data_IF_435590840607
#
_entry.id   IF_435590840607
#
_cell.length_a   1.000
_cell.length_b   1.000
_cell.length_c   1.000
_cell.angle_alpha   90.00
_cell.angle_beta   90.00
_cell.angle_gamma   90.00
#
_symmetry.space_group_name_H-M   'P 1'
#
loop_
_entity.id
_entity.type
_entity.pdbx_description
1 polymer ?
#
# COMPACT_ATOMS: atom_id res chain seq x y z
N UNK A 1 25.49 -32.93 48.59
CA UNK A 1 25.55 -34.31 47.82
C UNK A 1 23.88 -34.08 46.66
N UNK A 2 23.94 -34.43 45.52
CA UNK A 2 23.48 -34.91 44.85
C UNK A 2 21.91 -33.76 44.35
N UNK A 3 21.78 -32.91 43.57
CA UNK A 3 21.15 -32.43 42.16
C UNK A 3 20.24 -33.34 41.56
N UNK A 4 19.54 -32.95 40.94
CA UNK A 4 18.36 -33.77 40.34
C UNK A 4 17.74 -32.83 39.46
N UNK A 5 17.30 -31.65 38.82
CA UNK A 5 17.49 -31.45 37.25
C UNK A 5 15.95 -32.15 37.12
N UNK A 6 15.34 -31.27 35.99
CA UNK A 6 14.19 -31.57 34.78
C UNK A 6 12.99 -32.06 35.30
N UNK A 7 11.63 -31.21 35.17
CA UNK A 7 11.47 -30.97 33.82
C UNK A 7 10.78 -29.77 33.17
N UNK A 8 11.16 -29.04 32.53
CA UNK A 8 10.41 -27.62 31.97
C UNK A 8 9.10 -28.13 30.82
N UNK A 9 8.11 -27.76 31.60
CA UNK A 9 7.22 -27.48 30.52
C UNK A 9 6.59 -26.43 30.23
N UNK A 10 7.92 -25.75 29.43
CA UNK A 10 7.82 -24.67 28.75
C UNK A 10 6.53 -24.79 27.45
N UNK A 11 5.35 -24.06 27.87
CA UNK A 11 4.28 -24.15 27.19
C UNK A 11 4.43 -23.22 26.55
N UNK A 12 4.87 -23.98 25.49
CA UNK A 12 5.07 -22.74 23.78
C UNK A 12 3.66 -22.13 23.80
N UNK A 13 3.86 -20.78 23.47
CA UNK A 13 2.52 -19.73 23.63
C UNK A 13 1.98 -20.44 22.30
N UNK A 14 0.94 -20.60 21.75
CA UNK A 14 0.84 -20.75 20.35
C UNK A 14 1.00 -19.21 19.79
N UNK A 15 1.87 -19.53 18.49
CA UNK A 15 2.01 -18.32 17.56
C UNK A 15 0.71 -17.95 17.17
N UNK A 16 0.97 -16.42 17.44
CA UNK A 16 -0.53 -15.57 16.88
C UNK A 16 -0.47 -16.07 15.56
N UNK A 17 -1.99 -16.65 15.48
CA UNK A 17 -2.29 -17.18 14.47
C UNK A 17 -2.50 -15.66 12.97
N UNK A 18 -1.14 -15.83 11.54
CA UNK A 18 -1.36 -14.70 11.03
C UNK A 18 -2.50 -14.93 9.97
N UNK A 19 -3.46 -13.88 10.29
CA UNK A 19 -4.92 -13.59 9.56
C UNK A 19 -4.51 -13.06 8.49
N UNK A 20 -4.90 -13.78 7.53
CA UNK A 20 -4.51 -13.07 5.54
C UNK A 20 -5.19 -11.71 5.62
N UNK A 21 -4.62 -10.94 5.31
CA UNK A 21 -4.87 -9.78 4.52
C UNK A 21 -6.75 -9.86 4.67
N UNK A 22 -7.07 -10.60 3.15
CA UNK A 22 -8.71 -11.06 2.88
C UNK A 22 -9.67 -11.68 4.37
N UNK A 23 -8.59 -12.29 5.15
CA UNK A 23 -9.79 -12.54 6.49
C UNK A 23 -9.86 -11.10 7.18
N UNK A 24 -9.12 -9.98 6.73
CA UNK A 24 -9.76 -9.01 7.30
C UNK A 24 -10.84 -8.20 6.78
N UNK A 25 -10.39 -8.13 5.39
CA UNK A 25 -10.98 -6.64 4.57
C UNK A 25 -12.30 -7.87 4.44
N UNK A 26 -12.33 -8.97 4.00
CA UNK A 26 -13.64 -9.47 3.35
C UNK A 26 -14.47 -9.46 4.49
N UNK A 27 -14.76 -9.83 5.89
CA UNK A 27 -15.86 -9.43 6.44
C UNK A 27 -16.54 -7.98 6.39
N UNK A 28 -15.20 -7.00 6.37
CA UNK A 28 -15.46 -5.41 6.52
C UNK A 28 -16.50 -5.28 5.32
N UNK A 29 -15.78 -5.88 3.76
CA UNK A 29 -16.19 -5.59 2.72
C UNK A 29 -17.83 -6.09 3.05
N UNK A 30 -18.19 -7.25 3.30
CA UNK A 30 -19.33 -7.84 3.61
C UNK A 30 -20.41 -7.05 4.40
N UNK A 31 -19.71 -6.42 5.29
CA UNK A 31 -20.52 -5.46 6.16
C UNK A 31 -20.66 -4.36 5.57
N UNK A 32 -19.85 -3.74 4.55
CA UNK A 32 -20.41 -2.36 4.16
C UNK A 32 -21.21 -2.42 3.10
N UNK A 33 -21.72 -3.81 2.61
CA UNK A 33 -23.09 -3.92 1.57
C UNK A 33 -21.78 -4.55 0.04
N UNK A 34 -20.65 -4.50 0.37
CA UNK A 34 -19.65 -5.18 -0.98
C UNK A 34 -19.77 -6.64 -1.27
N UNK A 35 -19.49 -6.66 -2.20
CA UNK A 35 -19.33 -8.62 -2.45
C UNK A 35 -18.25 -8.51 -2.91
N UNK A 36 -17.66 -10.16 -2.84
CA UNK A 36 -16.48 -10.49 -2.86
C UNK A 36 -16.88 -11.47 -4.82
N UNK A 37 -16.21 -11.14 -5.10
CA UNK A 37 -15.62 -10.94 -6.92
C UNK A 37 -15.89 -12.58 -7.10
N UNK A 38 -14.90 -13.08 -6.75
CA UNK A 38 -14.71 -14.59 -6.48
C UNK A 38 -16.27 -15.67 -6.41
N UNK A 39 -17.06 -15.12 -5.14
CA UNK A 39 -18.27 -15.90 -4.37
C UNK A 39 -19.11 -15.42 -5.93
N UNK A 40 -19.24 -14.75 -6.74
CA UNK A 40 -20.14 -14.02 -7.67
C UNK A 40 -20.01 -14.74 -9.26
N UNK A 41 -18.50 -14.80 -9.85
CA UNK A 41 -18.31 -15.54 -10.81
C UNK A 41 -18.12 -17.19 -10.88
N UNK A 42 -18.31 -17.89 -9.91
CA UNK A 42 -18.08 -19.45 -9.39
C UNK A 42 -16.32 -19.87 -10.00
N UNK A 43 -15.72 -21.17 -9.58
CA UNK A 43 -15.08 -21.17 -9.27
C UNK A 43 -14.26 -21.85 -10.48
N UNK A 44 -14.66 -21.22 -11.76
CA UNK A 44 -13.87 -21.87 -12.91
C UNK A 44 -12.75 -20.87 -13.30
N UNK A 45 -11.89 -21.42 -13.83
CA UNK A 45 -10.45 -20.88 -14.00
C UNK A 45 -10.44 -19.86 -15.13
N UNK A 46 -10.72 -19.12 -14.61
CA UNK A 46 -11.18 -17.48 -14.64
C UNK A 46 -10.05 -16.59 -15.12
N UNK A 47 -10.06 -15.35 -16.01
CA UNK A 47 -8.41 -14.63 -16.28
C UNK A 47 -8.47 -13.91 -14.84
N UNK A 48 -7.30 -13.70 -14.28
CA UNK A 48 -7.08 -12.66 -12.99
C UNK A 48 -8.36 -11.50 -13.10
N UNK A 49 -8.97 -12.14 -12.05
CA UNK A 49 -10.32 -10.84 -11.54
C UNK A 49 -10.01 -10.26 -10.20
N UNK A 50 -10.49 -9.02 -10.50
CA UNK A 50 -10.55 -7.84 -9.28
C UNK A 50 -11.34 -8.63 -8.06
N UNK A 51 -10.98 -7.76 -6.66
CA UNK A 51 -11.41 -8.71 -5.65
C UNK A 51 -12.65 -8.40 -5.27
N UNK A 52 -13.52 -7.26 -5.57
CA UNK A 52 -14.67 -6.92 -4.76
C UNK A 52 -15.31 -5.70 -6.10
N UNK A 53 -16.61 -6.02 -5.59
CA UNK A 53 -17.85 -4.92 -6.16
C UNK A 53 -18.23 -4.10 -5.08
N UNK A 54 -18.76 -2.79 -5.70
CA UNK A 54 -19.74 -2.08 -4.58
C UNK A 54 -20.62 -1.99 -5.29
N UNK A 55 -21.84 -2.60 -5.54
CA UNK A 55 -22.40 -2.30 -6.11
C UNK A 55 -23.51 -0.68 -6.23
N UNK A 56 -23.75 -0.52 -4.87
CA UNK A 56 -24.39 0.30 -4.92
C UNK A 56 -23.71 1.99 -5.31
N UNK A 57 -22.42 1.74 -5.27
CA UNK A 57 -21.79 2.53 -6.19
C UNK A 57 -21.24 2.69 -7.23
N UNK A 58 -21.65 1.34 -8.24
CA UNK A 58 -21.04 1.02 -9.41
C UNK A 58 -19.51 0.90 -9.51
N UNK A 59 -18.59 0.76 -8.12
CA UNK A 59 -17.60 0.32 -8.15
C UNK A 59 -16.84 -1.26 -8.05
N UNK A 60 -15.87 -1.04 -9.06
CA UNK A 60 -15.08 -2.39 -9.20
C UNK A 60 -13.52 -2.32 -8.12
N UNK A 61 -13.51 -3.03 -7.13
CA UNK A 61 -12.22 -2.39 -6.47
C UNK A 61 -11.19 -3.56 -6.62
N UNK A 62 -9.80 -3.58 -6.87
CA UNK A 62 -8.50 -4.56 -6.18
C UNK A 62 -7.63 -3.95 -5.17
N UNK A 63 -7.64 -5.29 -4.32
CA UNK A 63 -7.11 -5.01 -3.08
C UNK A 63 -5.66 -5.65 -3.34
N UNK A 64 -4.25 -4.85 -3.36
CA UNK A 64 -2.90 -4.76 -3.32
C UNK A 64 -2.27 -4.95 -1.91
N UNK A 65 -1.27 -5.93 -1.20
CA UNK A 65 -0.68 -5.42 -0.41
C UNK A 65 0.34 -5.49 -0.75
N UNK A 66 0.76 -4.28 -0.07
CA UNK A 66 2.74 -3.96 0.02
C UNK A 66 3.42 -4.53 1.37
N UNK A 67 3.74 -6.06 1.31
CA UNK A 67 4.22 -6.48 2.62
C UNK A 67 5.80 -6.38 2.13
N UNK A 68 6.64 -6.73 3.05
CA UNK A 68 8.00 -6.31 3.49
C UNK A 68 8.47 -7.45 2.62
N UNK A 69 10.28 -7.28 1.72
CA UNK A 69 11.15 -7.88 1.16
C UNK A 69 10.38 -8.10 -0.05
N UNK A 70 9.13 -7.81 -0.55
CA UNK A 70 8.68 -7.80 -1.92
C UNK A 70 8.93 -6.82 -3.13
N UNK A 71 10.07 -5.81 -2.49
CA UNK A 71 10.80 -4.71 -3.11
C UNK A 71 12.23 -4.94 -2.97
N UNK A 72 12.40 -5.08 -1.47
CA UNK A 72 14.09 -4.87 -0.89
C UNK A 72 15.29 -5.30 -2.01
N UNK A 73 15.28 -6.31 -2.02
CA UNK A 73 16.64 -7.32 -2.98
C UNK A 73 16.56 -6.46 -4.14
N UNK A 74 16.02 -6.34 -4.83
CA UNK A 74 16.24 -5.87 -6.49
C UNK A 74 16.07 -4.45 -6.17
N UNK A 75 15.51 -3.76 -5.79
CA UNK A 75 15.39 -2.14 -5.01
C UNK A 75 16.77 -1.92 -4.59
N UNK A 76 17.21 -2.66 -3.27
CA UNK A 76 18.42 -2.07 -3.07
C UNK A 76 19.91 -2.32 -3.71
N UNK A 77 20.23 -2.93 -4.67
CA UNK A 77 21.12 -3.28 -5.67
C UNK A 77 20.70 -2.59 -6.94
N UNK A 78 19.27 -1.86 -7.48
CA UNK A 78 18.97 -0.88 -8.29
C UNK A 78 19.35 0.97 -7.48
N UNK A 79 19.24 0.57 -6.40
CA UNK A 79 19.80 1.67 -5.90
C UNK A 79 20.68 2.12 -5.53
N UNK A 80 21.74 1.12 -5.33
CA UNK A 80 23.54 1.34 -4.83
C UNK A 80 23.94 1.93 -6.44
N UNK A 81 23.20 1.10 -7.29
CA UNK A 81 24.21 1.10 -8.46
C UNK A 81 23.63 2.74 -8.85
N UNK A 82 22.49 3.55 -8.53
CA UNK A 82 22.05 4.45 -8.84
C UNK A 82 23.13 6.06 -7.93
N UNK A 83 23.19 5.22 -6.35
CA UNK A 83 23.90 6.03 -5.85
C UNK A 83 25.45 5.78 -6.21
N UNK A 84 25.97 5.10 -6.37
CA UNK A 84 27.16 4.82 -7.36
C UNK A 84 27.81 5.89 -8.77
N UNK A 85 26.51 6.06 -9.41
CA UNK A 85 26.15 6.78 -10.34
C UNK A 85 25.81 8.26 -10.08
N UNK A 86 25.61 8.50 -8.85
CA UNK A 86 25.30 10.04 -8.75
C UNK A 86 26.80 10.15 -8.26
N UNK A 87 27.22 9.83 -7.13
CA UNK A 87 28.75 10.03 -6.50
C UNK A 87 30.05 9.97 -7.64
N UNK A 88 29.75 9.22 -8.94
CA UNK A 88 30.62 9.59 -10.19
C UNK A 88 30.43 10.73 -10.84
N UNK A 89 29.35 11.22 -10.81
CA UNK A 89 28.65 12.53 -11.34
C UNK A 89 29.18 13.39 -10.90
N UNK A 90 29.44 13.48 -9.54
CA UNK A 90 29.55 14.85 -8.62
C UNK A 90 28.42 14.99 -8.08
N UNK A 91 27.33 14.52 -8.56
CA UNK A 91 26.17 15.20 -8.28
C UNK A 91 25.47 14.81 -6.73
N UNK A 92 25.72 13.79 -6.10
CA UNK A 92 25.64 13.53 -4.45
C UNK A 92 26.83 12.64 -3.78
N UNK A 93 27.73 13.54 -3.00
CA UNK A 93 29.04 12.52 -2.73
C UNK A 93 28.75 12.36 -0.81
N UNK A 94 28.60 11.22 -0.79
CA UNK A 94 28.45 10.50 0.45
C UNK A 94 29.42 10.01 1.17
N UNK A 95 29.90 10.37 2.23
CA UNK A 95 30.95 9.64 3.41
C UNK A 95 30.42 8.99 4.45
N UNK A 96 31.15 7.83 4.28
CA UNK A 96 30.62 7.06 5.71
C UNK A 96 29.23 6.74 5.61
N UNK A 97 28.49 6.33 6.84
CA UNK A 97 27.23 5.89 6.18
C UNK A 97 26.06 6.83 7.11
N UNK A 98 25.26 7.33 5.73
CA UNK A 98 24.45 8.74 6.29
C UNK A 98 23.19 7.98 5.98
N UNK A 99 21.78 8.32 6.46
CA UNK A 99 20.69 8.06 6.55
C UNK A 99 20.66 9.34 5.00
N UNK A 100 19.84 9.21 4.05
CA UNK A 100 19.37 9.28 3.46
C UNK A 100 18.15 9.93 3.53
N UNK A 101 17.64 11.50 3.81
CA UNK A 101 16.27 12.05 3.84
C UNK A 101 15.89 12.53 1.98
N UNK A 102 15.20 12.15 1.65
CA UNK A 102 14.56 12.20 0.53
C UNK A 102 14.40 13.79 0.32
N UNK A 103 13.79 14.81 1.11
CA UNK A 103 13.85 15.64 1.36
C UNK A 103 14.81 16.75 0.76
N UNK A 104 16.05 16.16 1.20
CA UNK A 104 17.57 16.53 1.39
C UNK A 104 18.35 16.01 0.04
N UNK A 105 17.92 15.60 -0.67
CA UNK A 105 18.56 14.66 -1.82
C UNK A 105 18.31 16.15 -2.90
N UNK A 106 19.26 16.50 -3.67
CA UNK A 106 18.94 17.20 -5.29
C UNK A 106 17.88 16.80 -5.89
N UNK A 107 17.04 17.83 -6.64
CA UNK A 107 15.81 17.56 -7.59
C UNK A 107 15.54 16.23 -8.34
N UNK A 108 16.91 16.70 -9.42
CA UNK A 108 17.48 15.54 -9.99
C UNK A 108 17.50 14.13 -9.83
N UNK A 109 18.17 13.97 -8.79
CA UNK A 109 18.51 12.80 -7.51
C UNK A 109 17.32 12.07 -7.35
N UNK A 110 16.58 12.96 -6.35
CA UNK A 110 15.30 12.56 -6.26
C UNK A 110 13.92 12.15 -6.96
N UNK A 111 14.15 12.38 -8.12
CA UNK A 111 13.22 12.31 -9.21
C UNK A 111 13.76 10.51 -9.59
N UNK A 112 15.42 10.56 -9.78
CA UNK A 112 15.41 9.22 -10.49
C UNK A 112 15.54 8.57 -9.62
N UNK A 113 15.69 8.65 -7.92
CA UNK A 113 15.35 7.58 -6.76
C UNK A 113 13.42 7.36 -6.62
N UNK A 114 12.49 7.89 -7.46
CA UNK A 114 11.48 8.10 -7.54
C UNK A 114 11.25 7.54 -8.59
N UNK A 115 11.65 7.22 -9.53
CA UNK A 115 11.49 6.55 -10.75
C UNK A 115 11.74 4.88 -10.61
N UNK A 116 12.97 4.96 -10.27
CA UNK A 116 13.39 3.66 -9.96
C UNK A 116 12.30 2.95 -8.41
N UNK A 117 12.19 3.51 -7.50
CA UNK A 117 11.18 3.37 -6.44
C UNK A 117 9.65 2.85 -7.02
N UNK A 118 9.49 3.85 -8.06
CA UNK A 118 7.72 3.61 -8.97
C UNK A 118 7.94 2.78 -9.59
N UNK A 119 8.60 1.95 -9.85
CA UNK A 119 9.14 1.04 -11.32
C UNK A 119 8.17 -0.27 -10.70
N UNK A 120 8.60 -0.94 -9.74
CA UNK A 120 7.85 -1.94 -9.11
C UNK A 120 6.64 -1.65 -8.35
N UNK A 121 6.03 -0.82 -8.16
CA UNK A 121 5.41 -0.39 -7.27
C UNK A 121 4.11 -0.09 -9.10
N UNK A 122 4.63 0.50 -10.18
CA UNK A 122 4.04 0.69 -11.45
C UNK A 122 3.40 -1.11 -12.00
N UNK A 123 5.12 -1.71 -12.23
CA UNK A 123 4.73 -3.23 -12.82
C UNK A 123 3.82 -4.22 -12.26
N UNK A 124 3.75 -4.28 -10.77
CA UNK A 124 3.15 -5.41 -10.20
C UNK A 124 2.28 -4.79 -9.33
N UNK A 125 1.90 -3.50 -8.85
CA UNK A 125 1.03 -3.48 -8.07
C UNK A 125 -0.58 -2.71 -8.91
N UNK A 126 0.06 -1.68 -9.83
CA UNK A 126 -0.51 -1.46 -10.45
C UNK A 126 -1.09 -1.31 -12.01
N UNK A 127 -0.32 -2.07 -12.61
CA UNK A 127 -0.31 -2.68 -13.90
C UNK A 127 -1.16 -3.93 -13.82
N UNK A 128 -0.92 -4.73 -12.80
CA UNK A 128 -1.76 -5.86 -12.59
C UNK A 128 -3.48 -5.55 -12.23
N UNK A 129 -3.57 -4.80 -11.29
CA UNK A 129 -4.69 -4.50 -10.90
C UNK A 129 -5.27 -3.57 -11.84
N UNK A 130 -5.10 -2.97 -12.90
CA UNK A 130 -6.16 -2.19 -13.48
C UNK A 130 -6.36 -3.32 -15.40
N UNK A 131 -5.32 -4.57 -15.00
CA UNK A 131 -5.60 -5.67 -15.98
C UNK A 131 -6.52 -6.51 -15.39
N UNK A 132 -6.66 -6.47 -13.89
CA UNK A 132 -7.68 -7.21 -13.43
C UNK A 132 -8.98 -6.25 -13.35
N UNK A 133 -9.13 -5.01 -13.10
CA UNK A 133 -10.71 -4.47 -13.03
C UNK A 133 -10.63 -4.72 -14.46
N UNK A 134 -9.99 -3.97 -15.56
CA UNK A 134 -10.83 -4.55 -17.17
C UNK A 134 -11.43 -5.71 -17.40
N UNK A 135 -10.43 -6.60 -16.74
CA UNK A 135 -11.38 -8.24 -17.01
C UNK A 135 -12.30 -8.29 -16.05
N UNK A 136 -12.68 -7.79 -15.10
CA UNK A 136 -14.02 -7.55 -14.05
C UNK A 136 -14.99 -6.82 -14.51
N UNK A 137 -14.30 -5.96 -15.14
CA UNK A 137 -15.74 -4.94 -15.90
C UNK A 137 -16.81 -5.93 -17.14
N UNK A 138 -15.44 -6.52 -18.44
CA UNK A 138 -16.02 -7.26 -18.99
C UNK A 138 -16.71 -8.63 -19.08
N UNK A 139 -15.74 -9.14 -16.92
CA UNK A 139 -16.58 -10.30 -16.90
C UNK A 139 -18.47 -10.92 -15.92
N UNK A 140 -18.37 -9.26 -15.63
CA UNK A 140 -19.52 -8.45 -15.04
C UNK A 140 -20.94 -8.49 -15.75
N UNK A 141 -20.50 -8.07 -17.32
CA UNK A 141 -20.98 -7.08 -18.01
C UNK A 141 -20.86 -5.73 -17.66
N UNK A 142 -20.26 -5.30 -17.03
CA UNK A 142 -20.17 -3.71 -16.51
C UNK A 142 -18.90 -2.58 -16.69
N UNK A 143 -19.32 -1.94 -17.89
CA UNK A 143 -18.54 -1.49 -18.94
C UNK A 143 -18.14 -0.07 -18.20
N UNK A 144 -19.51 0.65 -17.82
CA UNK A 144 -19.13 1.72 -17.08
C UNK A 144 -19.15 1.70 -15.26
N UNK A 145 -18.71 0.67 -14.69
CA UNK A 145 -18.55 1.05 -13.38
C UNK A 145 -16.77 1.80 -13.45
N UNK A 146 -16.43 2.17 -12.35
CA UNK A 146 -15.68 2.91 -11.83
C UNK A 146 -14.49 1.69 -11.50
N UNK A 147 -12.97 1.89 -11.44
CA UNK A 147 -11.95 0.93 -11.08
C UNK A 147 -11.55 1.66 -9.40
N UNK A 148 -11.00 1.40 -8.49
CA UNK A 148 -10.98 1.68 -7.13
C UNK A 148 -9.28 0.56 -7.53
N UNK A 149 -8.21 1.13 -6.98
CA UNK A 149 -7.26 0.34 -6.38
C UNK A 149 -6.74 0.48 -5.39
N UNK A 150 -7.33 -0.34 -4.25
CA UNK A 150 -6.89 -0.43 -3.01
C UNK A 150 -5.77 -0.95 -2.40
N UNK A 151 -5.09 -0.06 -1.96
CA UNK A 151 -3.84 -0.39 -1.22
C UNK A 151 -3.76 -0.56 0.26
N UNK A 152 -2.95 -1.76 0.92
CA UNK A 152 -2.78 -2.24 2.12
C UNK A 152 -1.79 -1.52 2.22
N UNK A 153 -1.01 -0.83 3.36
CA UNK A 153 0.30 -1.37 4.31
C UNK A 153 -0.04 -2.03 5.09
N UNK A 154 0.56 -3.35 4.42
CA UNK A 154 0.63 -4.86 5.28
C UNK A 154 2.32 -4.96 5.81
N UNK A 155 2.75 -4.41 6.65
CA UNK A 155 4.15 -4.95 6.45
C UNK A 155 5.45 -3.99 6.02
N UNK A 156 5.40 -3.15 5.04
CA UNK A 156 6.13 -2.98 4.25
C UNK A 156 6.70 -1.56 5.02
N UNK A 157 8.40 -2.09 5.68
CA UNK A 157 9.34 -1.07 5.67
C UNK A 157 10.21 -0.25 4.75
N UNK A 158 10.45 -0.54 3.58
CA UNK A 158 11.32 -0.45 2.55
C UNK A 158 10.81 1.11 2.23
N UNK A 159 9.28 1.10 2.65
CA UNK A 159 8.79 3.05 2.31
C UNK A 159 8.04 3.74 3.13
N UNK A 160 8.21 4.73 3.12
CA UNK A 160 7.46 5.68 4.26
C UNK A 160 6.26 6.14 3.55
N UNK A 161 5.01 5.89 4.59
CA UNK A 161 3.40 5.79 3.39
C UNK A 161 3.46 6.93 2.37
N UNK A 162 3.86 8.21 2.69
CA UNK A 162 4.09 9.39 2.00
C UNK A 162 4.79 9.54 0.63
N UNK A 163 5.83 8.38 0.36
CA UNK A 163 6.33 8.37 -0.71
C UNK A 163 5.56 7.23 -1.29
N UNK A 164 5.02 5.97 -0.83
CA UNK A 164 4.00 5.35 -1.43
C UNK A 164 2.63 6.06 -2.36
N UNK A 165 2.64 6.88 -1.26
CA UNK A 165 1.23 7.23 -1.85
C UNK A 165 1.25 8.52 -2.80
N UNK A 166 2.27 9.14 -3.21
CA UNK A 166 2.94 10.34 -4.14
C UNK A 166 2.77 9.38 -5.14
N UNK A 167 3.77 8.43 -5.37
CA UNK A 167 3.66 7.31 -6.65
C UNK A 167 2.55 6.24 -6.93
N UNK A 168 1.37 6.39 -5.82
CA UNK A 168 0.22 6.05 -6.68
C UNK A 168 -0.71 7.30 -6.89
N UNK A 169 -0.64 8.36 -6.12
CA UNK A 169 -1.06 9.53 -6.98
C UNK A 169 -0.73 9.71 -8.52
N UNK A 170 0.82 9.40 -8.88
CA UNK A 170 1.09 9.83 -10.37
C UNK A 170 1.19 9.01 -11.42
N UNK A 171 0.44 7.64 -10.80
CA UNK A 171 -0.25 6.94 -11.66
C UNK A 171 -2.01 7.01 -12.21
N UNK A 172 -2.84 8.38 -11.31
CA UNK A 172 -3.74 8.88 -11.61
C UNK A 172 -3.25 9.86 -13.09
N UNK A 173 -2.28 10.22 -12.93
CA UNK A 173 -2.08 11.73 -13.49
C UNK A 173 -0.98 10.67 -14.87
N UNK A 174 -0.98 9.78 -15.03
CA UNK A 174 0.26 9.04 -16.33
C UNK A 174 -0.61 8.84 -17.20
N UNK A 175 -0.01 9.58 -18.41
CA UNK A 175 -1.01 9.31 -20.07
C UNK A 175 0.00 8.45 -20.73
N UNK A 176 -0.65 7.96 -21.96
CA UNK A 176 0.10 7.78 -22.92
C UNK A 176 0.58 8.61 -23.86
N UNK A 177 0.86 8.77 -24.70
CA UNK A 177 1.84 9.48 -26.34
C UNK A 177 0.51 10.25 -26.68
N UNK A 178 -0.70 9.18 -26.45
CA UNK A 178 -2.53 9.68 -27.49
C UNK A 178 -2.87 10.73 -26.50
N UNK A 179 -1.90 11.14 -25.15
CA UNK A 179 -2.98 11.67 -24.03
C UNK A 179 -3.99 10.83 -23.64
N UNK A 180 -4.12 9.92 -23.37
CA UNK A 180 -5.05 8.89 -23.07
C UNK A 180 -4.51 8.39 -21.62
N UNK A 181 -5.16 8.05 -20.70
CA UNK A 181 -4.83 7.73 -19.39
C UNK A 181 -3.94 6.51 -19.45
N UNK A 182 -2.98 6.52 -18.99
CA UNK A 182 -1.88 5.17 -19.15
C UNK A 182 -3.04 3.79 -18.22
N UNK A 183 -3.26 3.92 -17.46
CA UNK A 183 -4.53 3.03 -16.59
C UNK A 183 -5.53 3.45 -16.45
N UNK A 184 -6.23 3.23 -18.17
CA UNK A 184 -7.43 3.90 -17.81
C UNK A 184 -8.52 2.94 -16.83
N UNK A 185 -8.67 1.76 -16.65
CA UNK A 185 -9.53 1.07 -15.57
C UNK A 185 -9.18 1.49 -14.28
N UNK A 186 -8.39 1.97 -13.96
CA UNK A 186 -8.83 2.92 -12.23
C UNK A 186 -8.63 4.52 -12.58
N UNK A 187 -9.83 4.57 -11.50
CA UNK A 187 -10.61 5.73 -11.41
C UNK A 187 -10.19 6.53 -9.77
N UNK A 188 -9.88 5.61 -9.25
CA UNK A 188 -9.86 6.03 -7.83
C UNK A 188 -8.53 4.97 -7.23
N UNK A 189 -7.76 5.94 -6.11
CA UNK A 189 -6.92 5.42 -5.68
C UNK A 189 -7.32 5.38 -3.98
N UNK A 190 -7.10 4.64 -3.17
CA UNK A 190 -7.29 4.18 -1.29
C UNK A 190 -5.95 3.76 -1.08
N UNK A 191 -5.36 4.25 -0.38
CA UNK A 191 -3.80 3.52 0.67
C UNK A 191 -4.00 3.69 2.09
N UNK A 192 -4.33 2.81 3.07
CA UNK A 192 -4.31 2.44 4.32
C UNK A 192 -3.58 1.35 5.22
N UNK A 193 -3.64 1.75 6.52
CA UNK A 193 -2.72 0.74 6.86
C UNK A 193 -3.91 -0.41 7.65
N UNK A 194 -3.84 -1.87 7.45
CA UNK A 194 -4.98 -2.66 8.15
C UNK A 194 -4.89 -3.10 9.31
N UNK A 195 -3.62 -3.38 9.78
CA UNK A 195 -3.18 -3.73 10.98
C UNK A 195 -1.98 -2.93 12.25
N UNK A 196 -1.36 -2.27 11.40
CA UNK A 196 -0.23 -1.74 12.10
C UNK A 196 -0.47 -0.21 12.35
N UNK A 197 -0.53 -0.15 13.92
CA UNK A 197 -0.93 1.55 14.12
C UNK A 197 0.20 2.27 13.98
N UNK A 198 -0.53 3.42 13.29
CA UNK A 198 1.17 4.44 13.11
C UNK A 198 0.51 5.29 14.29
N UNK A 199 1.90 6.41 14.74
CA UNK A 199 1.91 7.58 14.98
C UNK A 199 1.73 8.89 14.31
N UNK A 200 0.40 9.31 14.67
CA UNK A 200 0.85 10.93 14.11
C UNK A 200 0.89 11.71 15.27
N UNK A 201 1.71 12.49 14.81
CA UNK A 201 2.32 13.72 15.36
C UNK A 201 1.19 14.72 16.25
N UNK A 202 -0.44 14.52 16.21
CA UNK A 202 -1.47 14.99 16.52
C UNK A 202 -2.17 13.91 17.43
N UNK A 203 -1.87 12.35 17.34
CA UNK A 203 -2.55 11.54 18.07
C UNK A 203 -1.66 11.37 19.27
N UNK A 204 -1.79 10.98 20.36
CA UNK A 204 -1.53 10.24 21.98
C UNK A 204 -1.41 8.65 21.54
N UNK A 205 -2.10 8.21 20.64
CA UNK A 205 -3.04 7.05 20.69
C UNK A 205 -2.21 6.25 19.55
N UNK A 206 -2.43 4.84 19.59
CA UNK A 206 -2.39 4.01 17.89
C UNK A 206 -3.45 4.46 17.18
N UNK A 207 -2.74 5.14 15.87
CA UNK A 207 -3.50 5.90 14.65
C UNK A 207 -3.72 4.74 13.44
N UNK A 208 -5.03 4.68 12.90
CA UNK A 208 -5.15 4.35 11.55
C UNK A 208 -4.82 6.12 10.61
N UNK A 209 -4.05 5.49 9.30
CA UNK A 209 -4.68 6.45 8.05
C UNK A 209 -4.96 5.80 7.00
N UNK A 210 -5.86 6.92 6.08
CA UNK A 210 -6.50 6.51 5.53
C UNK A 210 -6.52 7.62 4.16
N UNK A 211 -5.57 7.22 3.22
CA UNK A 211 -4.97 7.98 2.00
C UNK A 211 -6.58 7.78 1.22
N UNK A 212 -7.06 8.69 0.41
CA UNK A 212 -7.65 8.44 -1.11
C UNK A 212 -7.44 9.86 -1.67
N UNK A 213 -8.05 8.97 -3.43
CA UNK A 213 -8.25 10.13 -4.40
C UNK A 213 -8.46 10.08 -5.69
N UNK A 214 -8.72 10.55 -6.26
CA UNK A 214 -9.98 10.62 -8.05
C UNK A 214 -9.28 10.95 -8.40
N UNK A 215 -9.22 10.61 -10.10
CA UNK A 215 -8.53 11.14 -10.93
C UNK A 215 -9.26 12.44 -11.34
N UNK A 216 -10.35 12.22 -11.87
CA UNK A 216 -11.25 13.40 -11.31
C UNK A 216 -11.86 13.96 -10.55
N UNK A 217 -11.87 14.57 -9.69
CA UNK A 217 -12.73 15.06 -8.29
C UNK A 217 -14.25 15.67 -9.10
N UNK A 218 -14.34 16.48 -9.79
CA UNK A 218 -15.80 16.80 -9.62
C UNK A 218 -16.48 16.06 -10.85
N UNK A 219 -15.86 14.96 -11.48
CA UNK A 219 -16.72 13.73 -12.17
C UNK A 219 -16.87 12.48 -11.85
N UNK A 220 -15.75 12.56 -11.09
CA UNK A 220 -16.06 11.11 -10.31
C UNK A 220 -16.52 10.90 -9.09
N UNK A 221 -18.06 11.04 -9.05
CA UNK A 221 -19.09 11.56 -7.77
C UNK A 221 -19.42 9.54 -7.30
N UNK A 222 -19.32 8.92 -7.94
CA UNK A 222 -19.52 7.51 -7.78
C UNK A 222 -18.36 7.47 -6.94
N UNK A 223 -17.29 7.01 -7.44
CA UNK A 223 -16.29 6.44 -6.58
C UNK A 223 -15.87 7.26 -5.44
N UNK A 224 -15.96 8.53 -5.48
CA UNK A 224 -15.41 9.21 -4.47
C UNK A 224 -17.26 9.16 -2.86
N UNK A 225 -18.23 9.09 -3.56
CA UNK A 225 -18.91 8.56 -2.69
C UNK A 225 -18.45 7.03 -1.97
N UNK A 226 -17.90 6.44 -2.62
CA UNK A 226 -17.78 4.79 -2.51
C UNK A 226 -16.85 5.23 -1.20
N UNK A 227 -15.00 5.66 -1.67
CA UNK A 227 -14.33 5.97 -1.28
C UNK A 227 -14.16 6.70 0.74
N UNK A 228 -15.31 7.61 0.50
CA UNK A 228 -15.81 8.37 1.92
C UNK A 228 -16.60 7.44 3.08
N UNK A 229 -17.67 6.42 1.80
CA UNK A 229 -18.17 5.02 2.70
C UNK A 229 -17.02 4.12 3.56
N UNK A 230 -16.64 4.04 2.41
CA UNK A 230 -15.23 3.32 2.86
C UNK A 230 -14.28 3.70 3.76
N UNK A 231 -13.83 4.71 4.07
CA UNK A 231 -13.04 5.76 4.91
C UNK A 231 -13.43 5.20 5.93
N UNK A 232 -15.25 6.00 6.09
CA UNK A 232 -15.88 6.63 6.91
C UNK A 232 -16.29 4.95 8.06
N UNK A 233 -16.36 4.11 7.37
CA UNK A 233 -16.50 2.51 7.89
C UNK A 233 -15.49 2.04 8.47
N UNK A 234 -14.14 1.57 8.06
CA UNK A 234 -12.96 1.33 8.26
C UNK A 234 -12.90 1.46 9.40
N UNK A 235 -12.25 2.29 10.59
CA UNK A 235 -12.12 2.89 12.07
C UNK A 235 -12.99 1.92 12.78
N UNK A 236 -14.40 2.25 12.44
CA UNK A 236 -15.98 1.29 13.41
C UNK A 236 -15.78 -0.13 13.09
N UNK A 237 -15.05 -0.50 11.71
CA UNK A 237 -15.70 -2.20 12.18
C UNK A 237 -13.93 -2.57 12.27
N UNK A 238 -12.73 -1.70 12.02
CA UNK A 238 -11.32 -2.18 13.12
C UNK A 238 -11.55 -2.30 14.97
N UNK A 239 -12.30 -1.18 15.34
CA UNK A 239 -12.87 -0.81 16.77
C UNK A 239 -13.55 -1.92 17.21
N UNK A 240 -14.61 -2.14 16.78
CA UNK A 240 -15.34 -3.68 16.46
C UNK A 240 -14.61 -5.01 16.56
N UNK A 241 -14.11 -4.88 15.86
CA UNK A 241 -13.36 -6.42 14.82
C UNK A 241 -12.10 -6.61 16.34
N UNK A 242 -11.40 -5.66 16.29
CA UNK A 242 -9.82 -5.67 17.38
C UNK A 242 -10.30 -5.42 18.84
N UNK A 243 -11.37 -4.71 19.28
CA UNK A 243 -11.67 -4.24 20.60
C UNK A 243 -10.50 -3.11 21.28
N UNK A 244 -10.51 -2.34 20.49
CA UNK A 244 -9.17 -1.44 20.09
C UNK A 244 -9.59 0.15 19.99
N UNK A 245 -10.16 0.91 20.79
CA UNK A 245 -10.30 2.24 20.69
C UNK A 245 -8.79 2.70 19.65
N UNK A 246 -9.67 3.58 18.50
CA UNK A 246 -8.96 4.04 17.79
C UNK A 246 -9.16 5.24 16.98
N UNK A 247 -8.52 6.19 17.05
CA UNK A 247 -8.41 7.65 16.75
C UNK A 247 -8.22 7.26 15.08
N UNK A 248 -9.26 7.99 14.69
CA UNK A 248 -9.49 8.16 13.11
C UNK A 248 -8.39 9.48 13.19
N UNK A 249 -7.33 9.76 12.70
CA UNK A 249 -6.91 11.02 12.47
C UNK A 249 -6.47 11.65 11.35
N UNK A 250 -7.12 13.06 11.08
CA UNK A 250 -6.68 14.03 9.75
C UNK A 250 -4.93 14.09 9.82
N UNK A 251 -4.44 13.33 8.68
CA UNK A 251 -3.01 13.91 9.21
C UNK A 251 -2.48 13.82 7.47
N UNK A 252 -1.77 14.85 7.16
CA UNK A 252 -1.11 14.69 5.57
C UNK A 252 0.00 13.12 5.79
N UNK A 253 -0.17 12.58 4.85
CA UNK A 253 0.79 11.70 4.28
C UNK A 253 2.27 11.74 4.89
N UNK A 254 2.83 12.91 4.99
CA UNK A 254 4.10 13.59 5.49
C UNK A 254 3.90 13.34 6.74
N UNK A 255 2.96 13.14 7.66
CA UNK A 255 3.04 13.53 9.09
C UNK A 255 2.70 12.01 9.59
N UNK A 256 2.71 10.96 8.83
CA UNK A 256 2.50 9.36 9.78
C UNK A 256 3.52 8.80 9.70
N UNK A 257 3.68 8.41 10.78
CA UNK A 257 5.04 7.08 11.12
C UNK A 257 4.59 6.39 11.81
N UNK A 258 5.21 4.78 10.98
CA UNK A 258 4.30 3.27 11.78
C UNK A 258 5.15 3.35 13.19
N UNK A 259 4.24 2.75 14.10
CA UNK A 259 4.82 2.11 15.06
C UNK A 259 5.41 1.25 15.17
N UNK A 260 6.62 0.75 15.91
CA UNK A 260 7.70 -0.17 16.07
C UNK A 260 8.82 -0.49 14.71
N UNK A 261 8.54 0.26 13.55
CA UNK A 261 9.48 0.12 12.51
C UNK A 261 10.44 1.40 12.58
N UNK A 262 11.36 0.68 13.14
CA UNK A 262 12.78 1.50 13.21
C UNK A 262 12.87 1.76 11.48
N UNK A 263 13.15 3.16 10.71
CA UNK A 263 12.92 3.90 9.39
C UNK A 263 14.56 3.17 9.14
N UNK A 264 13.97 1.98 8.45
CA UNK A 264 15.38 1.08 7.68
C UNK A 264 15.33 1.62 5.97
N UNK A 265 15.79 2.93 6.40
CA UNK A 265 16.02 3.88 5.12
C UNK A 265 17.67 2.46 4.81
N UNK A 266 17.58 2.68 3.73
CA UNK A 266 18.57 1.90 3.68
C UNK A 266 20.65 2.13 3.87
N UNK A 267 20.25 1.57 4.80
CA UNK A 267 22.30 1.87 5.30
C UNK A 267 22.71 1.59 4.76
N UNK A 268 23.64 1.80 3.45
CA UNK A 268 24.36 1.44 2.31
C UNK A 268 26.05 1.98 3.00
N UNK A 269 26.91 1.16 3.08
CA UNK A 269 28.51 1.30 3.51
C UNK A 269 29.05 1.38 2.07
N UNK A 270 29.35 2.71 1.55
CA UNK A 270 29.88 2.55 0.20
C UNK A 270 31.88 2.25 0.98
N UNK A 271 31.81 0.85 0.26
CA UNK A 271 33.27 0.71 0.59
C UNK A 271 34.75 1.77 -0.84
N UNK A 272 35.00 2.73 -0.17
CA UNK A 272 36.16 3.13 -1.16
C UNK A 272 37.35 1.91 -1.49
N UNK A 273 37.64 1.69 -2.72
CA UNK A 273 39.21 0.89 -3.14
C UNK A 273 40.09 2.39 -2.69
#
# INVERSE_FOLDING_TARGET
MRENRRRDACRRHPLKEVRTLQSIIDPFVKGVGGEIVSDLIGNKNLPSNADYLFRAHNVIAELKSLQTGGFAESFHRKFAELLGKWDRQGRLRVYGTVQLQSSKLPADCRQEMFALMGESIRKHVIADANKQIKSTKSLLNMPDAKGLLWVAHDGNEDFQPDVVWYLLLQTLQKKKESGDPAYSSIHGLAYFNPRMPAKVPQASEPALFWFSGTRKPDRDKDIQACLSHLSNSWPKYVTWAQGIKVRDVEGKPEDVRLMGVESKVPKIAIKYK
#
